data_IF_931382345284
#
_entry.id   IF_931382345284
#
_cell.length_a   1.000
_cell.length_b   1.000
_cell.length_c   1.000
_cell.angle_alpha   90.00
_cell.angle_beta   90.00
_cell.angle_gamma   90.00
#
_symmetry.space_group_name_H-M   'P 1'
#
loop_
_entity.id
_entity.type
_entity.pdbx_description
1 polymer ?
#
# COMPACT_ATOMS: atom_id res chain seq x y z
N UNK A 1 11.60 25.67 1.69
CA UNK A 1 11.17 24.84 2.99
C UNK A 1 9.99 24.22 1.85
N UNK A 2 10.86 22.72 1.92
CA UNK A 2 10.55 21.46 0.91
C UNK A 2 9.08 20.65 0.75
N UNK A 3 7.82 21.56 0.06
CA UNK A 3 6.14 20.84 0.37
C UNK A 3 6.25 19.51 -0.25
N UNK A 4 6.16 18.26 0.47
CA UNK A 4 5.31 17.22 0.78
C UNK A 4 4.09 17.27 1.02
N UNK A 5 3.09 16.09 0.87
CA UNK A 5 2.09 15.83 1.33
C UNK A 5 1.25 14.19 0.81
N UNK A 6 0.42 14.13 1.37
CA UNK A 6 -0.58 13.00 0.90
C UNK A 6 -2.09 13.75 0.51
N UNK A 7 -2.42 12.92 -0.66
CA UNK A 7 -3.96 13.38 -0.98
C UNK A 7 -4.49 12.09 -1.61
N UNK A 8 -6.01 12.04 -1.03
CA UNK A 8 -6.93 11.17 -0.75
C UNK A 8 -8.34 11.63 -0.77
N UNK A 9 -9.27 10.59 -0.27
CA UNK A 9 -10.33 10.99 0.08
C UNK A 9 -11.09 10.02 1.49
N UNK A 10 -11.18 11.15 2.57
CA UNK A 10 -11.12 10.42 3.91
C UNK A 10 -9.80 10.36 4.32
N UNK A 11 -8.73 10.51 4.08
CA UNK A 11 -7.70 10.17 5.01
C UNK A 11 -7.00 11.41 6.07
N UNK A 12 -7.81 12.01 7.04
CA UNK A 12 -7.72 12.44 8.11
C UNK A 12 -6.90 11.63 9.25
N UNK A 13 -7.14 10.45 9.70
CA UNK A 13 -6.64 9.35 9.93
C UNK A 13 -5.02 8.87 10.18
N UNK A 14 -4.74 9.40 8.78
CA UNK A 14 -3.32 8.72 8.07
C UNK A 14 -2.51 9.02 9.24
N UNK A 15 -1.04 8.28 9.24
CA UNK A 15 0.12 8.45 10.06
C UNK A 15 0.91 8.98 9.32
N UNK A 16 0.94 9.11 8.01
CA UNK A 16 1.34 9.19 7.12
C UNK A 16 2.37 11.00 7.44
N UNK A 17 2.12 11.78 8.18
CA UNK A 17 2.38 12.83 8.45
C UNK A 17 3.57 13.14 9.52
N UNK A 18 3.49 12.42 10.32
CA UNK A 18 4.43 12.03 11.61
C UNK A 18 5.08 10.77 11.18
N UNK A 19 5.18 10.08 10.43
CA UNK A 19 6.11 9.47 9.76
C UNK A 19 7.04 10.05 8.87
N UNK A 20 6.79 11.12 7.65
CA UNK A 20 7.31 11.77 7.10
C UNK A 20 8.13 13.12 7.67
N UNK A 21 7.84 13.03 8.85
CA UNK A 21 8.21 14.51 10.26
C UNK A 21 9.20 13.58 11.05
N UNK A 22 9.20 12.56 11.53
CA UNK A 22 10.42 11.65 12.17
C UNK A 22 11.58 11.39 11.08
N UNK A 23 11.31 10.89 9.62
CA UNK A 23 12.34 11.01 8.60
C UNK A 23 12.77 12.12 8.01
N UNK A 24 12.36 13.49 8.57
CA UNK A 24 12.68 15.06 7.93
C UNK A 24 13.77 15.21 9.22
N UNK A 25 13.09 14.94 10.66
CA UNK A 25 14.26 14.99 11.27
C UNK A 25 15.53 14.23 11.43
N UNK A 26 15.56 13.04 11.33
CA UNK A 26 16.40 12.46 11.33
C UNK A 26 17.32 12.64 10.53
N UNK A 27 16.88 12.96 8.85
CA UNK A 27 17.64 13.01 7.57
C UNK A 27 18.21 14.40 7.66
N UNK A 28 17.88 15.73 8.02
CA UNK A 28 17.51 16.79 8.65
C UNK A 28 17.24 17.43 7.24
N UNK A 29 16.13 16.84 6.93
CA UNK A 29 15.71 17.79 5.86
C UNK A 29 14.31 18.85 6.37
N UNK A 30 14.43 19.83 5.89
CA UNK A 30 13.35 20.73 6.33
C UNK A 30 11.94 20.47 5.49
N UNK A 31 11.06 19.64 5.88
CA UNK A 31 9.98 19.70 5.12
C UNK A 31 8.29 20.68 5.78
N UNK A 32 7.28 20.63 4.36
CA UNK A 32 6.01 20.92 5.04
C UNK A 32 5.20 20.11 4.55
N UNK A 33 4.36 19.31 5.24
CA UNK A 33 3.93 18.24 5.10
C UNK A 33 2.08 18.64 5.05
N UNK A 34 1.70 18.30 4.28
CA UNK A 34 0.41 18.74 3.58
C UNK A 34 -0.73 17.43 3.82
N UNK A 35 -1.65 17.43 4.64
CA UNK A 35 -3.07 16.39 4.27
C UNK A 35 -3.77 16.82 3.23
N UNK A 36 -4.12 16.62 1.65
CA UNK A 36 -4.95 16.84 0.91
C UNK A 36 -5.95 16.22 0.97
N UNK A 37 -6.99 16.37 1.74
CA UNK A 37 -8.68 15.94 1.74
C UNK A 37 -9.67 16.38 0.80
N UNK A 38 -9.56 15.21 -0.49
CA UNK A 38 -10.67 16.26 -1.31
C UNK A 38 -11.69 14.81 -1.88
N UNK A 39 -12.90 15.57 -2.28
CA UNK A 39 -13.43 14.95 -3.09
C UNK A 39 -13.26 13.97 -4.53
N UNK A 40 -14.55 13.49 -4.61
CA UNK A 40 -14.23 12.49 -6.20
C UNK A 40 -14.87 13.80 -7.32
N UNK A 41 -13.56 13.89 -8.11
CA UNK A 41 -13.68 14.95 -9.40
C UNK A 41 -12.99 16.31 -8.72
N UNK A 42 -12.81 16.33 -7.59
CA UNK A 42 -11.23 17.54 -7.02
C UNK A 42 -9.81 17.45 -7.35
N UNK A 43 -9.84 15.67 -7.31
CA UNK A 43 -8.31 15.16 -7.17
C UNK A 43 -7.36 15.88 -8.05
N UNK A 44 -7.57 16.15 -9.74
CA UNK A 44 -6.43 16.61 -10.52
C UNK A 44 -6.23 18.48 -9.82
N UNK A 45 -7.52 18.90 -9.98
CA UNK A 45 -7.23 20.48 -9.42
C UNK A 45 -6.57 20.09 -7.94
N UNK A 46 -6.67 19.53 -7.50
CA UNK A 46 -6.05 20.10 -5.96
C UNK A 46 -4.54 19.55 -6.10
N UNK A 47 -3.79 18.46 -6.95
CA UNK A 47 -2.88 17.81 -7.23
C UNK A 47 -1.99 19.56 -8.15
N UNK A 48 -2.72 19.72 -9.04
CA UNK A 48 -2.45 20.80 -9.80
C UNK A 48 -1.95 22.52 -9.01
N UNK A 49 -2.75 22.12 -8.01
CA UNK A 49 -2.90 23.11 -7.49
C UNK A 49 -1.53 23.69 -5.80
N UNK A 50 -1.49 21.97 -5.88
CA UNK A 50 -0.07 21.98 -4.84
C UNK A 50 0.86 21.96 -5.86
N UNK A 51 1.22 21.16 -6.67
CA UNK A 51 2.48 21.39 -7.71
C UNK A 51 2.66 23.36 -8.53
N UNK A 52 1.73 23.61 -8.39
CA UNK A 52 1.98 24.83 -8.65
C UNK A 52 2.65 26.27 -7.40
N UNK A 53 2.33 25.22 -5.73
CA UNK A 53 3.23 26.23 -5.19
C UNK A 53 4.44 26.07 -5.01
N UNK A 54 5.01 27.26 -4.37
CA UNK A 54 6.43 27.23 -4.35
C UNK A 54 7.28 26.59 -3.77
N UNK A 55 8.15 25.54 -3.87
CA UNK A 55 8.88 24.34 -2.97
C UNK A 55 8.17 23.17 -3.06
N UNK A 56 6.78 22.80 -3.76
CA UNK A 56 6.50 21.46 -4.33
C UNK A 56 7.28 20.18 -4.25
N UNK A 57 7.60 19.52 -3.93
CA UNK A 57 8.18 18.30 -4.59
C UNK A 57 7.74 16.99 -4.96
N UNK A 58 6.63 16.43 -3.95
CA UNK A 58 5.97 15.67 -4.66
C UNK A 58 4.58 14.97 -3.15
N UNK A 59 3.97 14.05 -3.78
CA UNK A 59 2.55 13.63 -3.18
C UNK A 59 2.85 12.03 -3.08
N UNK A 60 2.46 12.03 -2.50
CA UNK A 60 1.76 10.57 -1.82
C UNK A 60 0.06 10.54 -2.45
N UNK A 61 -0.38 9.55 -3.03
CA UNK A 61 -1.92 9.37 -3.58
C UNK A 61 -1.70 8.39 -2.95
N UNK A 62 -3.46 8.12 -2.11
CA UNK A 62 -4.10 6.85 -1.90
C UNK A 62 -5.49 6.90 -2.11
N UNK A 63 -6.34 5.70 -1.34
CA UNK A 63 -7.85 5.66 -1.98
C UNK A 63 -8.48 7.23 -2.23
N UNK A 64 -9.74 7.31 -3.37
CA UNK A 64 -9.53 6.43 -4.74
C UNK A 64 -8.22 6.33 -5.63
N UNK A 65 -7.85 7.19 -5.67
CA UNK A 65 -6.75 8.02 -6.82
C UNK A 65 -5.46 7.66 -7.37
N UNK A 66 -5.02 6.59 -7.10
CA UNK A 66 -3.94 5.39 -7.20
C UNK A 66 -3.69 5.23 -8.56
N UNK A 67 -5.28 4.87 -9.36
CA UNK A 67 -5.40 4.80 -10.89
C UNK A 67 -5.26 6.37 -11.79
N UNK A 68 -5.91 7.13 -10.94
CA UNK A 68 -6.10 8.40 -11.96
C UNK A 68 -4.58 9.21 -11.65
N UNK A 69 -4.08 8.90 -10.62
CA UNK A 69 -2.49 9.58 -10.24
C UNK A 69 -1.77 9.34 -11.63
N UNK A 70 -1.98 8.02 -12.61
CA UNK A 70 -1.04 7.99 -13.76
C UNK A 70 -1.56 9.04 -14.80
N UNK A 71 -2.83 9.07 -14.63
CA UNK A 71 -3.12 9.64 -16.08
C UNK A 71 -2.67 11.85 -15.94
N UNK A 72 -2.25 12.28 -14.70
CA UNK A 72 -1.54 13.22 -14.22
C UNK A 72 0.15 13.50 -14.37
N UNK A 73 0.28 12.43 -14.27
CA UNK A 73 2.11 11.77 -14.82
C UNK A 73 2.19 12.57 -15.96
N UNK A 74 3.86 13.03 -16.76
CA UNK A 74 4.13 13.09 -17.86
C UNK A 74 5.02 12.17 -18.06
N UNK A 75 5.19 11.30 -16.68
CA UNK A 75 5.85 9.95 -17.13
C UNK A 75 6.05 9.07 -15.46
N UNK A 76 5.62 7.81 -15.67
CA UNK A 76 5.43 6.79 -15.27
C UNK A 76 7.10 5.53 -14.88
N UNK A 77 7.46 5.04 -14.07
CA UNK A 77 8.18 3.67 -13.38
C UNK A 77 7.26 2.89 -14.09
N UNK A 78 8.13 1.58 -14.53
CA UNK A 78 8.00 0.29 -15.10
C UNK A 78 6.40 -0.25 -13.95
N UNK A 79 7.11 0.22 -12.87
CA UNK A 79 6.33 -0.76 -11.64
C UNK A 79 4.85 -0.34 -11.92
N UNK A 80 4.64 1.13 -11.65
CA UNK A 80 3.71 1.84 -11.58
C UNK A 80 2.61 1.60 -12.65
N UNK A 81 3.24 1.06 -13.88
CA UNK A 81 2.48 0.92 -15.55
C UNK A 81 2.06 -0.30 -15.50
N UNK A 82 2.57 -1.25 -15.20
CA UNK A 82 2.08 -2.67 -14.64
C UNK A 82 1.48 -3.12 -13.84
N UNK A 83 1.14 -2.33 -12.91
CA UNK A 83 0.01 -2.55 -11.72
C UNK A 83 -1.06 -1.75 -12.22
N UNK A 84 -0.94 -0.38 -12.78
CA UNK A 84 -1.70 0.36 -12.96
C UNK A 84 -2.20 1.26 -12.31
N UNK A 85 -0.76 1.80 -11.28
CA UNK A 85 -1.15 1.96 -9.81
C UNK A 85 0.01 3.08 -9.42
N UNK A 86 -0.29 3.78 -9.24
CA UNK A 86 0.80 5.03 -8.47
C UNK A 86 0.27 5.52 -6.89
N UNK A 87 1.18 5.52 -6.19
CA UNK A 87 0.85 5.94 -4.89
C UNK A 87 2.09 7.03 -4.17
N UNK A 88 2.91 7.35 -5.26
CA UNK A 88 3.74 8.52 -5.00
C UNK A 88 3.86 9.22 -6.46
N UNK A 89 4.01 10.67 -5.93
CA UNK A 89 4.05 11.65 -7.36
C UNK A 89 5.57 12.44 -6.90
N UNK A 90 6.08 12.36 -8.11
CA UNK A 90 7.41 13.15 -7.45
C UNK A 90 7.77 14.70 -9.28
N UNK A 91 7.78 15.70 -8.48
CA UNK A 91 8.55 17.10 -9.15
C UNK A 91 9.53 16.79 -9.50
N UNK A 92 10.09 17.00 -10.94
CA UNK A 92 11.06 17.10 -11.60
C UNK A 92 11.37 18.12 -12.63
N UNK A 93 11.43 19.18 -12.16
CA UNK A 93 11.51 20.50 -12.96
C UNK A 93 9.94 20.77 -13.49
N UNK A 94 9.32 21.20 -14.31
CA UNK A 94 8.19 21.16 -15.25
C UNK A 94 7.41 20.04 -15.28
N UNK A 95 7.94 18.73 -14.96
CA UNK A 95 7.28 17.18 -15.34
C UNK A 95 7.52 16.67 -13.79
N UNK A 96 6.09 15.93 -13.81
CA UNK A 96 5.40 14.99 -12.68
C UNK A 96 5.71 13.84 -13.13
N UNK A 97 6.18 12.89 -12.07
CA UNK A 97 6.64 11.49 -12.76
C UNK A 97 5.92 10.62 -11.45
N UNK A 98 5.37 9.49 -11.96
CA UNK A 98 4.44 8.73 -11.36
C UNK A 98 5.32 7.67 -10.62
N UNK A 99 5.13 7.04 -9.31
CA UNK A 99 6.13 5.53 -9.09
C UNK A 99 4.90 5.17 -7.98
N UNK A 100 5.52 3.42 -8.04
CA UNK A 100 5.01 3.13 -6.59
C UNK A 100 5.36 2.54 -6.10
N UNK A 101 5.56 3.00 -4.35
CA UNK A 101 6.42 2.23 -3.42
C UNK A 101 5.72 1.19 -2.50
N UNK A 102 4.34 1.02 -3.15
CA UNK A 102 3.17 -0.07 -2.14
C UNK A 102 3.98 -1.35 -2.30
N UNK A 103 4.33 -2.22 -3.36
CA UNK A 103 4.39 -3.64 -3.44
C UNK A 103 5.56 -3.91 -3.07
N UNK A 104 6.68 -2.60 -3.10
CA UNK A 104 8.10 -3.34 -2.61
C UNK A 104 7.81 -3.20 -1.16
N UNK A 105 7.62 -1.56 -0.30
CA UNK A 105 7.07 -1.53 1.21
C UNK A 105 6.05 -2.59 1.70
N UNK A 106 5.23 -3.33 1.24
CA UNK A 106 4.96 -4.34 1.38
C UNK A 106 6.07 -6.01 1.70
N UNK A 107 6.82 -5.87 0.40
CA UNK A 107 7.66 -6.92 0.94
C UNK A 107 8.90 -6.76 1.67
N UNK A 108 9.36 -5.50 1.98
CA UNK A 108 10.11 -5.53 2.96
C UNK A 108 9.55 -5.04 4.13
N UNK A 109 8.30 -4.89 4.51
CA UNK A 109 7.74 -5.32 5.73
C UNK A 109 7.37 -6.56 6.43
N UNK A 110 7.23 -7.92 5.24
CA UNK A 110 7.39 -9.19 5.53
C UNK A 110 8.79 -10.19 5.21
N UNK A 111 9.58 -9.82 4.62
CA UNK A 111 11.13 -10.58 4.06
C UNK A 111 11.86 -10.92 5.24
N UNK A 112 11.52 -10.21 6.22
CA UNK A 112 12.14 -11.32 7.52
C UNK A 112 11.51 -12.42 8.26
N UNK A 113 10.24 -12.39 7.79
CA UNK A 113 9.58 -13.07 8.59
C UNK A 113 9.10 -13.89 7.64
N UNK A 114 8.62 -14.16 6.43
CA UNK A 114 8.28 -14.97 5.62
C UNK A 114 9.17 -15.02 4.15
N UNK A 115 9.62 -16.21 3.99
CA UNK A 115 9.83 -16.47 2.36
C UNK A 115 8.64 -17.09 1.47
N UNK A 116 8.51 -16.59 0.59
CA UNK A 116 7.50 -16.33 -0.16
C UNK A 116 7.72 -17.26 -1.68
N UNK A 117 8.93 -17.38 -1.72
CA UNK A 117 9.35 -18.24 -2.91
C UNK A 117 8.53 -19.52 -3.25
N UNK A 118 7.92 -19.67 -4.43
CA UNK A 118 6.99 -21.14 -4.14
C UNK A 118 5.62 -20.96 -3.52
N UNK A 119 5.41 -19.83 -2.52
CA UNK A 119 4.29 -20.08 -1.76
C UNK A 119 2.97 -19.32 -2.55
N UNK A 120 2.04 -19.90 -2.51
CA UNK A 120 0.71 -20.09 -2.95
C UNK A 120 -0.06 -18.49 -1.58
N UNK A 121 -0.19 -17.85 -2.24
CA UNK A 121 -0.84 -16.42 -1.81
C UNK A 121 -2.06 -15.97 -2.62
N UNK A 122 -2.97 -15.68 -1.78
CA UNK A 122 -4.60 -15.26 -1.66
C UNK A 122 -4.35 -13.99 -1.45
N UNK A 123 -4.55 -12.95 -2.45
CA UNK A 123 -4.87 -11.69 -2.72
C UNK A 123 -6.25 -11.31 -2.25
N UNK A 124 -6.64 -10.14 -1.47
CA UNK A 124 -8.25 -10.06 -1.01
C UNK A 124 -8.06 -8.95 -1.69
N UNK A 125 -9.15 -8.59 -2.60
CA UNK A 125 -8.93 -7.36 -3.27
C UNK A 125 -8.41 -6.77 -4.10
N UNK A 126 -9.04 -5.89 -5.17
CA UNK A 126 -8.24 -5.75 -6.21
C UNK A 126 -8.31 -4.01 -6.68
N UNK A 127 -7.82 -3.16 -5.66
CA UNK A 127 -7.60 -1.70 -6.12
C UNK A 127 -6.02 -1.63 -6.16
N UNK A 128 -5.64 -0.82 -6.29
CA UNK A 128 -3.89 -0.31 -6.59
C UNK A 128 -2.97 -1.02 -5.25
N UNK A 129 -3.17 -0.91 -4.44
CA UNK A 129 -2.62 -1.45 -4.07
C UNK A 129 -2.35 -3.01 -3.62
N UNK A 130 -3.75 -3.85 -3.52
CA UNK A 130 -3.76 -5.21 -4.28
C UNK A 130 -2.63 -5.66 -5.53
N UNK A 131 -2.51 -4.81 -6.38
CA UNK A 131 -2.01 -5.10 -7.48
C UNK A 131 -0.66 -4.66 -7.64
N UNK A 132 -0.31 -3.17 -6.90
CA UNK A 132 0.78 -3.54 -6.43
C UNK A 132 1.68 -4.26 -5.79
N UNK A 133 0.66 -4.75 -4.53
CA UNK A 133 1.77 -6.01 -3.74
C UNK A 133 1.46 -7.46 -4.79
N UNK A 134 0.77 -7.67 -5.49
CA UNK A 134 0.43 -8.74 -6.67
C UNK A 134 0.88 -8.67 -7.50
N UNK A 135 1.69 -8.11 -8.20
CA UNK A 135 2.58 -7.51 -8.97
C UNK A 135 4.13 -7.84 -8.68
N UNK A 136 4.53 -6.90 -7.19
CA UNK A 136 5.85 -7.70 -6.59
C UNK A 136 6.10 -9.07 -6.29
N UNK A 137 5.08 -9.54 -5.36
CA UNK A 137 5.35 -10.92 -5.07
C UNK A 137 5.57 -12.01 -6.25
N UNK A 138 4.62 -11.70 -7.23
CA UNK A 138 4.56 -12.72 -8.79
C UNK A 138 6.09 -12.57 -9.39
N UNK A 139 7.11 -11.50 -9.29
CA UNK A 139 7.91 -11.03 -9.78
C UNK A 139 9.28 -11.63 -9.08
N UNK A 140 8.98 -11.58 -7.67
CA UNK A 140 9.25 -12.60 -6.96
C UNK A 140 9.57 -13.93 -6.63
N UNK A 141 8.70 -14.57 -7.80
CA UNK A 141 8.72 -16.06 -7.69
C UNK A 141 7.77 -16.80 -6.76
N UNK A 142 6.55 -15.91 -6.02
CA UNK A 142 4.99 -16.23 -5.52
C UNK A 142 4.04 -16.89 -6.40
N UNK A 143 3.20 -17.44 -6.18
CA UNK A 143 2.05 -18.27 -6.92
C UNK A 143 1.10 -17.16 -6.08
N UNK A 144 0.63 -16.08 -7.19
CA UNK A 144 -0.84 -15.34 -7.12
C UNK A 144 -1.94 -16.12 -7.47
N UNK A 145 -2.88 -15.62 -6.32
CA UNK A 145 -4.42 -15.66 -6.88
C UNK A 145 -5.55 -14.23 -6.22
N UNK A 146 -6.28 -14.29 -6.61
CA UNK A 146 -7.02 -12.99 -6.31
C UNK A 146 -8.10 -13.24 -6.38
N UNK A 147 -8.94 -12.90 -5.06
CA UNK A 147 -10.63 -13.05 -5.18
C UNK A 147 -10.89 -11.14 -4.20
N UNK A 148 -11.93 -11.29 -4.90
CA UNK A 148 -12.99 -9.68 -4.39
C UNK A 148 -14.10 -9.98 -4.81
N UNK A 149 -14.71 -9.54 -3.58
CA UNK A 149 -16.12 -9.28 -3.65
C UNK A 149 -17.10 -9.18 -5.04
N UNK A 150 -16.60 -8.07 -5.51
CA UNK A 150 -17.43 -7.32 -7.33
C UNK A 150 -16.11 -8.73 -8.29
N UNK A 151 -16.68 -9.04 -8.90
CA UNK A 151 -16.11 -9.90 -10.04
C UNK A 151 -15.63 -8.76 -11.03
N UNK A 152 -16.26 -8.04 -11.56
CA UNK A 152 -15.93 -6.86 -12.05
C UNK A 152 -14.31 -6.33 -11.90
N UNK A 153 -14.25 -6.17 -10.54
CA UNK A 153 -12.84 -5.89 -10.15
C UNK A 153 -11.64 -6.39 -10.64
N UNK A 154 -12.25 -7.70 -10.54
CA UNK A 154 -11.10 -9.01 -10.96
C UNK A 154 -10.86 -8.70 -12.74
N UNK A 155 -11.78 -9.08 -13.32
CA UNK A 155 -11.54 -8.36 -14.68
C UNK A 155 -10.72 -6.99 -15.27
N UNK A 156 -10.62 -6.09 -14.28
CA UNK A 156 -9.78 -5.07 -14.22
C UNK A 156 -8.39 -4.94 -14.32
N UNK A 157 -8.02 -6.01 -13.52
CA UNK A 157 -6.55 -6.51 -13.19
C UNK A 157 -6.02 -6.33 -14.68
N UNK A 158 -4.68 -5.56 -14.42
CA UNK A 158 -3.50 -4.83 -15.38
C UNK A 158 -3.34 -7.12 -16.12
N UNK A 159 -3.02 -6.88 -17.67
CA UNK A 159 -3.01 -8.35 -18.03
C UNK A 159 -1.70 -9.02 -17.34
N UNK A 160 -0.58 -8.51 -16.85
CA UNK A 160 0.03 -9.60 -16.09
C UNK A 160 -0.81 -10.38 -14.67
N UNK A 161 -1.62 -9.69 -14.31
CA UNK A 161 -2.75 -10.03 -13.16
C UNK A 161 -3.69 -10.78 -13.40
N UNK A 162 -4.06 -11.17 -14.48
CA UNK A 162 -5.40 -11.36 -15.41
C UNK A 162 -5.12 -12.97 -14.90
N UNK A 163 -6.56 -13.25 -15.21
CA UNK A 163 -6.62 -14.64 -15.26
C UNK A 163 -6.29 -15.49 -13.82
N UNK A 164 -5.49 -14.92 -12.88
CA UNK A 164 -5.37 -15.39 -11.36
C UNK A 164 -6.26 -15.37 -10.43
N UNK A 165 -7.58 -16.12 -10.88
CA UNK A 165 -8.84 -16.17 -9.85
C UNK A 165 -8.55 -17.21 -8.99
N UNK A 166 -8.64 -17.32 -7.83
CA UNK A 166 -8.80 -18.01 -7.13
C UNK A 166 -10.14 -19.27 -7.09
N UNK A 167 -9.47 -20.36 -6.98
CA UNK A 167 -10.03 -21.93 -7.27
C UNK A 167 -10.72 -22.73 -6.25
N UNK A 168 -9.97 -22.18 -5.14
CA UNK A 168 -10.11 -23.09 -3.81
C UNK A 168 -8.28 -23.98 -3.55
N UNK A 169 -7.52 -23.30 -3.88
CA UNK A 169 -6.09 -24.10 -3.77
C UNK A 169 -5.83 -23.63 -2.64
N UNK A 170 -4.88 -24.89 -2.01
CA UNK A 170 -4.71 -24.52 -0.33
C UNK A 170 -3.86 -23.40 -0.43
N UNK A 171 -3.76 -21.97 0.16
CA UNK A 171 -3.14 -21.09 0.23
C UNK A 171 -2.05 -20.99 1.61
N UNK A 172 -0.88 -20.49 1.46
CA UNK A 172 0.47 -20.04 2.74
C UNK A 172 -0.05 -19.16 3.15
N UNK A 173 -0.42 -17.94 2.53
CA UNK A 173 -0.65 -16.69 2.84
C UNK A 173 -2.05 -15.79 2.49
N UNK A 174 -2.63 -15.01 3.58
CA UNK A 174 -3.30 -14.55 3.07
C UNK A 174 -3.15 -12.78 2.93
N UNK A 175 -3.35 -11.80 2.31
CA UNK A 175 -3.18 -10.68 1.91
C UNK A 175 -4.46 -9.81 1.85
N UNK A 176 -5.07 -9.13 3.27
CA UNK A 176 -6.37 -8.21 2.83
C UNK A 176 -5.47 -7.20 2.47
N UNK A 177 -6.37 -6.76 1.34
CA UNK A 177 -6.27 -5.22 0.54
C UNK A 177 -7.91 -4.79 0.61
N UNK A 178 -8.14 -4.75 1.67
CA UNK A 178 -9.65 -4.52 1.63
C UNK A 178 -9.56 -3.79 2.97
N UNK A 179 -10.64 -2.67 3.01
CA UNK A 179 -10.84 -1.86 4.45
C UNK A 179 -11.23 -2.50 5.34
N UNK A 180 -11.25 -2.45 6.66
CA UNK A 180 -11.23 -2.91 7.63
C UNK A 180 -12.99 -3.39 8.05
N UNK A 181 -13.42 -2.19 7.20
CA UNK A 181 -15.47 -2.43 7.07
C UNK A 181 -15.71 -3.70 6.66
N UNK A 182 -14.51 -4.06 5.70
CA UNK A 182 -15.15 -5.60 4.79
C UNK A 182 -14.24 -6.82 5.54
N UNK A 183 -13.91 -7.00 6.38
CA UNK A 183 -13.58 -7.75 7.15
C UNK A 183 -14.40 -9.17 7.12
N UNK A 184 -15.69 -8.93 7.88
CA UNK A 184 -16.57 -10.22 7.29
C UNK A 184 -16.46 -10.68 6.25
N UNK A 185 -16.65 -10.45 5.03
CA UNK A 185 -15.89 -10.78 3.92
C UNK A 185 -14.92 -12.23 3.74
N UNK A 186 -13.22 -11.99 4.47
CA UNK A 186 -13.15 -12.70 4.27
C UNK A 186 -13.17 -13.78 5.61
N UNK A 187 -13.81 -13.71 6.73
CA UNK A 187 -14.34 -14.58 7.83
C UNK A 187 -15.37 -15.62 7.59
N UNK A 188 -15.98 -15.18 6.78
CA UNK A 188 -16.97 -15.60 5.99
C UNK A 188 -16.74 -16.41 5.16
N UNK A 189 -15.56 -16.68 4.17
CA UNK A 189 -15.03 -17.50 3.61
C UNK A 189 -14.22 -18.45 3.69
N UNK A 190 -13.17 -18.28 5.09
CA UNK A 190 -12.69 -19.27 5.73
C UNK A 190 -13.98 -19.92 6.20
N UNK A 191 -15.02 -19.54 7.23
CA UNK A 191 -15.88 -20.49 7.36
C UNK A 191 -16.33 -21.32 6.99
N UNK A 192 -17.01 -20.89 5.54
CA UNK A 192 -17.49 -22.07 4.85
C UNK A 192 -16.63 -22.69 4.30
N UNK A 193 -15.50 -22.97 4.25
CA UNK A 193 -14.27 -23.60 3.57
C UNK A 193 -14.11 -22.86 2.00
N UNK A 194 -14.49 -21.84 1.76
CA UNK A 194 -14.27 -21.36 0.35
C UNK A 194 -12.90 -21.12 0.44
N UNK A 195 -11.98 -20.38 1.35
CA UNK A 195 -10.55 -20.39 1.43
C UNK A 195 -10.43 -20.98 2.58
N UNK A 196 -9.11 -22.16 1.72
CA UNK A 196 -8.67 -23.19 2.48
C UNK A 196 -7.05 -22.99 2.37
N UNK A 197 -6.69 -23.23 4.11
CA UNK A 197 -5.78 -22.79 4.37
C UNK A 197 -5.03 -23.87 4.81
N UNK A 198 -3.35 -23.85 4.24
CA UNK A 198 -2.14 -24.96 4.55
C UNK A 198 -2.02 -25.12 5.99
N UNK A 199 -0.85 -25.73 6.49
CA UNK A 199 -0.34 -26.27 7.59
C UNK A 199 0.39 -24.74 7.89
N UNK A 200 -0.12 -23.87 8.96
CA UNK A 200 0.83 -22.84 9.64
C UNK A 200 1.26 -21.74 8.11
N UNK A 201 -0.36 -21.17 8.19
CA UNK A 201 -0.86 -20.37 7.16
C UNK A 201 -0.25 -19.19 7.64
N UNK A 202 0.26 -17.97 7.00
CA UNK A 202 0.56 -16.26 7.52
C UNK A 202 -0.79 -15.38 7.38
N UNK A 203 -1.25 -14.52 7.95
CA UNK A 203 -1.97 -13.33 7.41
C UNK A 203 -1.43 -11.96 7.48
N UNK A 204 -1.61 -11.09 6.37
CA UNK A 204 -1.03 -9.70 6.27
C UNK A 204 -2.54 -8.74 5.51
N UNK A 205 -2.98 -8.36 7.14
CA UNK A 205 -3.80 -6.92 6.48
C UNK A 205 -2.74 -5.61 6.41
N UNK A 206 -3.50 -5.07 5.07
CA UNK A 206 -2.85 -3.94 4.49
C UNK A 206 -3.06 -2.94 5.73
N UNK A 207 -4.39 -3.21 6.55
CA UNK A 207 -4.66 -2.04 7.44
C UNK A 207 -3.76 -2.38 9.36
N UNK A 208 -3.95 -0.85 9.40
CA UNK A 208 -3.46 -0.46 10.61
C UNK A 208 -3.64 0.22 11.48
N UNK A 209 -5.20 0.69 11.33
CA UNK A 209 -5.90 1.29 12.05
C UNK A 209 -7.11 0.09 12.41
N UNK A 210 -7.41 -0.43 13.08
CA UNK A 210 -8.54 -1.27 13.44
C UNK A 210 -8.36 -2.93 12.80
N UNK A 211 -7.06 -3.31 12.66
CA UNK A 211 -6.39 -4.60 11.62
C UNK A 211 -7.48 -5.30 12.00
N UNK A 212 -7.69 -6.28 11.31
CA UNK A 212 -8.02 -7.25 11.51
C UNK A 212 -7.07 -8.39 12.01
N UNK A 213 -5.85 -8.04 12.31
CA UNK A 213 -4.90 -9.04 13.09
C UNK A 213 -4.66 -8.95 14.11
N UNK A 214 -5.59 -7.93 14.71
CA UNK A 214 -5.66 -7.83 15.90
C UNK A 214 -6.73 -8.39 16.79
N UNK A 215 -7.29 -9.27 16.12
CA UNK A 215 -8.55 -9.80 16.32
C UNK A 215 -7.90 -11.27 16.67
N UNK A 216 -8.30 -11.30 17.98
CA UNK A 216 -7.61 -12.89 18.39
C UNK A 216 -8.63 -14.16 18.05
N UNK A 217 -9.84 -14.04 17.85
CA UNK A 217 -10.27 -14.65 17.34
C UNK A 217 -10.38 -15.19 15.78
N UNK A 218 -9.96 -14.27 14.98
CA UNK A 218 -9.63 -14.23 13.88
C UNK A 218 -8.13 -14.70 13.32
N UNK A 219 -7.33 -13.95 14.06
CA UNK A 219 -5.83 -14.17 14.03
C UNK A 219 -5.53 -15.63 14.78
N UNK A 220 -5.72 -16.45 15.23
CA UNK A 220 -5.77 -17.87 15.66
C UNK A 220 -6.03 -18.75 14.53
N UNK A 221 -6.53 -18.89 13.08
CA UNK A 221 -6.38 -19.35 12.33
C UNK A 221 -5.08 -19.46 11.41
N UNK A 222 -4.19 -19.25 11.78
CA UNK A 222 -2.82 -18.32 11.14
C UNK A 222 -1.82 -18.32 12.20
N UNK A 223 -0.59 -19.00 11.83
CA UNK A 223 0.27 -18.93 12.70
C UNK A 223 1.29 -17.39 12.77
N UNK A 224 0.96 -17.19 11.76
CA UNK A 224 1.50 -15.48 12.40
C UNK A 224 0.24 -14.34 11.31
N UNK A 225 0.06 -13.60 12.16
CA UNK A 225 -0.75 -12.74 11.67
C UNK A 225 -0.13 -10.94 12.24
N UNK A 226 0.38 -10.25 10.63
CA UNK A 226 0.91 -8.82 10.54
C UNK A 226 0.10 -8.03 10.13
N UNK A 227 -0.05 -6.81 10.76
CA UNK A 227 -0.65 -5.32 10.13
C UNK A 227 -0.44 -4.71 9.52
N UNK A 228 -0.44 -4.13 9.05
CA UNK A 228 -0.40 -2.67 7.37
C UNK A 228 0.44 -1.75 8.13
N UNK A 229 1.54 -1.39 9.59
CA UNK A 229 2.44 -0.49 9.59
C UNK A 229 3.74 -0.60 9.28
N UNK A 230 4.08 -2.06 9.26
CA UNK A 230 5.38 -2.21 8.35
C UNK A 230 5.13 -1.89 6.75
N UNK A 231 4.54 -2.10 6.44
CA UNK A 231 4.07 -1.38 4.46
C UNK A 231 3.96 -0.25 4.87
N UNK A 232 3.50 0.37 5.83
CA UNK A 232 2.84 2.22 6.00
C UNK A 232 4.08 2.78 5.93
N UNK A 233 4.99 1.79 6.75
CA UNK A 233 6.43 2.37 6.98
C UNK A 233 7.37 2.82 5.89
N UNK A 234 7.75 1.46 5.48
CA UNK A 234 8.48 0.99 4.26
C UNK A 234 8.40 1.96 3.35
N UNK A 235 6.52 1.47 2.85
CA UNK A 235 6.60 2.71 1.34
C UNK A 235 6.99 4.12 1.57
N UNK A 236 6.82 4.43 2.74
CA UNK A 236 6.94 6.58 3.33
C UNK A 236 8.23 6.13 2.84
N UNK A 237 9.41 5.78 3.79
CA UNK A 237 10.54 5.73 3.39
C UNK A 237 11.07 5.44 2.04
N UNK A 238 10.75 4.48 1.42
CA UNK A 238 10.84 4.62 -0.33
C UNK A 238 10.32 5.72 -1.33
N UNK A 239 9.40 6.25 -0.99
CA UNK A 239 8.73 7.82 -1.15
C UNK A 239 9.43 8.98 -1.02
N UNK A 240 9.84 9.09 0.14
CA UNK A 240 10.71 9.95 0.72
C UNK A 240 12.56 9.76 0.31
N UNK A 241 13.09 8.43 -0.12
CA UNK A 241 13.85 8.50 -0.91
C UNK A 241 14.20 8.97 -2.59
N UNK A 242 12.37 8.60 -3.01
CA UNK A 242 12.53 9.26 -3.94
C UNK A 242 12.76 10.92 -4.08
N UNK A 243 12.05 11.20 -3.19
CA UNK A 243 11.81 12.72 -3.03
C UNK A 243 13.13 13.60 -2.88
N UNK A 244 14.18 12.75 -1.94
CA UNK A 244 14.88 13.42 -1.60
C UNK A 244 16.73 12.92 -1.56
N UNK A 245 16.53 11.74 -2.16
CA UNK A 245 17.77 10.54 -2.61
C UNK A 245 18.41 10.46 -1.18
N UNK A 246 17.72 10.60 0.17
CA UNK A 246 18.19 9.90 1.49
C UNK A 246 17.36 8.54 1.68
N UNK A 247 18.46 7.88 2.60
CA UNK A 247 17.50 6.80 3.46
C UNK A 247 17.27 7.02 4.48
N UNK A 248 16.13 6.34 4.63
CA UNK A 248 15.77 6.79 6.05
C UNK A 248 15.14 5.56 6.99
N UNK A 249 15.09 5.57 7.81
CA UNK A 249 14.69 4.06 8.95
C UNK A 249 12.75 4.26 9.26
N UNK A 250 12.45 3.24 8.43
CA UNK A 250 11.51 2.74 8.72
C UNK A 250 10.90 2.42 9.91
N UNK A 251 11.86 1.28 10.58
CA UNK A 251 11.79 0.90 11.83
C UNK A 251 11.43 1.86 13.46
N UNK A 252 12.61 3.04 13.29
CA UNK A 252 12.63 3.96 13.60
C UNK A 252 11.24 4.66 13.93
N UNK A 253 10.29 4.82 12.77
CA UNK A 253 9.58 5.77 12.56
C UNK A 253 7.82 4.61 13.45
N UNK A 254 7.99 3.45 13.17
CA UNK A 254 7.23 3.02 14.02
C UNK A 254 7.16 2.77 15.31
N UNK A 255 8.59 2.99 16.03
CA UNK A 255 8.71 2.77 17.00
C UNK A 255 8.73 4.43 17.28
N UNK A 256 8.91 5.58 16.92
CA UNK A 256 8.54 7.32 17.15
C UNK A 256 6.74 6.97 17.33
N UNK A 257 6.44 6.51 16.36
CA UNK A 257 4.67 6.62 16.62
C UNK A 257 4.52 5.77 17.53
N UNK A 258 4.45 4.78 17.97
CA UNK A 258 4.32 3.84 19.55
C UNK A 258 4.29 4.54 21.12
N UNK A 259 5.69 5.51 20.81
CA UNK A 259 6.11 6.26 22.22
C UNK A 259 4.88 7.37 22.05
N UNK A 260 4.37 7.73 20.85
CA UNK A 260 3.76 9.25 21.14
C UNK A 260 2.58 8.63 21.57
N UNK A 261 1.86 7.72 21.80
CA UNK A 261 0.64 7.00 22.20
C UNK A 261 0.66 6.67 23.89
N UNK A 262 1.74 6.52 24.43
CA UNK A 262 2.01 6.39 25.65
C UNK A 262 2.36 7.86 26.46
#
# INVERSE_FOLDING_TARGET
MNKIGLVGNQIKYSLSPKIHEFFARESKVTIDYQVIDCEPGEFVKAVNVFFKSPGAVGLNVTIPYKEEALNIASSTDIQAKECNSCNTLHKNGDSIKAHTTDGEGFFKSIEEYVDIKEKTILIVGAGGSARAVGATLLKRGANIYYTNRSKDSLERLPNGLKNLDYHGEAIDMLVSCIPPSAADFIQTKIASKEIVLNTDPVFVDLGYVNSIAHNQDFAKHFALAIDGMGMLAHQAALSFKIWFGVEVDPLGAISYIHNEKN
#
